data_IF_566136009175
#
_entry.id   IF_566136009175
#
_cell.length_a   1.000
_cell.length_b   1.000
_cell.length_c   1.000
_cell.angle_alpha   90.00
_cell.angle_beta   90.00
_cell.angle_gamma   90.00
#
_symmetry.space_group_name_H-M   'P 1'
#
loop_
_entity.id
_entity.type
_entity.pdbx_description
1 polymer ?
#
# COMPACT_ATOMS: atom_id res chain seq x y z
N UNK A 1 12.26 6.44 -12.31
CA UNK A 1 11.30 5.72 -10.67
C UNK A 1 11.16 7.20 -9.65
N UNK A 2 10.27 7.65 -9.55
CA UNK A 2 9.96 8.64 -8.68
C UNK A 2 10.19 8.83 -7.39
N UNK A 3 11.10 9.43 -6.86
CA UNK A 3 12.16 9.25 -5.48
C UNK A 3 10.77 9.28 -4.28
N UNK A 4 10.00 10.10 -4.68
CA UNK A 4 8.59 10.42 -3.79
C UNK A 4 8.11 9.74 -3.60
N UNK A 5 7.45 8.43 -4.55
CA UNK A 5 6.88 7.58 -4.32
C UNK A 5 7.24 6.22 -3.97
N UNK A 6 8.77 6.45 -3.58
CA UNK A 6 9.35 5.48 -3.10
C UNK A 6 9.17 5.83 -1.22
N UNK A 7 10.01 7.03 -0.88
CA UNK A 7 9.61 7.72 -0.19
C UNK A 7 8.23 7.80 0.84
N UNK A 8 7.39 7.72 -0.13
CA UNK A 8 5.89 7.51 0.90
C UNK A 8 5.59 5.92 0.96
N UNK A 9 6.17 5.07 0.22
CA UNK A 9 5.85 3.92 0.57
C UNK A 9 6.59 3.23 1.46
N UNK A 10 7.87 3.52 1.62
CA UNK A 10 8.88 3.38 2.56
C UNK A 10 7.92 3.92 4.02
N UNK A 11 7.49 4.93 4.23
CA UNK A 11 6.96 5.36 5.79
C UNK A 11 5.19 4.74 5.55
N UNK A 12 4.98 3.68 4.44
CA UNK A 12 4.04 2.75 4.97
C UNK A 12 3.66 1.82 6.02
N UNK A 13 3.65 1.33 6.91
CA UNK A 13 3.14 0.22 7.90
C UNK A 13 3.18 -0.99 7.04
N UNK A 14 4.18 -1.86 7.99
CA UNK A 14 4.79 -3.30 7.06
C UNK A 14 3.97 -3.96 6.50
N UNK A 15 2.85 -4.41 6.78
CA UNK A 15 1.34 -4.80 6.59
C UNK A 15 1.04 -4.45 5.24
N UNK A 16 0.93 -2.81 5.55
CA UNK A 16 0.13 -2.35 4.36
C UNK A 16 1.60 -2.12 2.81
N UNK A 17 2.52 -1.66 3.37
CA UNK A 17 3.53 -1.92 2.55
C UNK A 17 3.68 -3.48 1.37
N UNK A 18 3.58 -4.23 2.20
CA UNK A 18 3.79 -5.53 1.53
C UNK A 18 2.59 -6.00 1.20
N UNK A 19 1.76 -5.86 1.15
CA UNK A 19 -0.09 -5.88 0.29
C UNK A 19 0.43 -5.22 -0.87
N UNK A 20 0.75 -3.73 -0.56
CA UNK A 20 0.49 -2.82 -1.69
C UNK A 20 1.65 -3.67 -2.67
N UNK A 21 2.74 -3.72 -2.51
CA UNK A 21 3.78 -4.58 -3.26
C UNK A 21 3.46 -5.84 -4.14
N UNK A 22 2.62 -6.41 -2.93
CA UNK A 22 2.25 -7.98 -3.55
C UNK A 22 1.02 -7.54 -4.98
N UNK A 23 0.28 -6.61 -4.75
CA UNK A 23 -0.69 -6.51 -5.27
C UNK A 23 0.14 -5.95 -7.04
N UNK A 24 0.95 -4.25 -6.34
CA UNK A 24 0.95 -3.54 -7.38
C UNK A 24 2.21 -3.97 -8.41
N UNK A 25 3.27 -5.13 -8.07
CA UNK A 25 4.39 -5.25 -8.71
C UNK A 25 4.22 -7.13 -8.73
N UNK A 26 3.37 -7.69 -7.89
CA UNK A 26 3.34 -9.17 -8.62
C UNK A 26 2.06 -9.53 -8.71
N UNK A 27 1.64 -8.55 -9.02
CA UNK A 27 -0.27 -8.65 -9.62
C UNK A 27 -0.81 -9.53 -8.87
N UNK A 28 -0.51 -9.83 -7.89
CA UNK A 28 -1.54 -10.53 -6.91
C UNK A 28 -3.01 -9.83 -6.49
N UNK A 29 -4.07 -11.29 -6.57
CA UNK A 29 -5.02 -10.99 -6.22
C UNK A 29 -5.49 -10.72 -4.60
N UNK A 30 -6.09 -10.14 -4.10
CA UNK A 30 -6.31 -10.04 -2.45
C UNK A 30 -7.05 -11.19 -2.14
N UNK A 31 -7.67 -12.63 -3.08
CA UNK A 31 -7.54 -13.52 -1.82
C UNK A 31 -6.46 -14.58 -2.23
N UNK A 32 -5.25 -14.41 -3.26
CA UNK A 32 -3.63 -14.84 -2.84
C UNK A 32 -2.90 -13.65 -1.99
N UNK A 33 -3.24 -12.63 -1.99
CA UNK A 33 -2.46 -12.43 -1.37
C UNK A 33 -2.77 -12.52 0.88
N UNK A 34 -3.96 -12.69 0.61
CA UNK A 34 -4.67 -13.34 1.96
C UNK A 34 -4.21 -14.81 2.37
N UNK A 35 -3.97 -15.89 1.20
CA UNK A 35 -3.65 -17.11 1.44
C UNK A 35 -2.26 -17.07 1.39
N UNK A 36 -1.15 -16.40 0.91
CA UNK A 36 0.26 -15.74 0.77
C UNK A 36 0.51 -15.24 2.42
N UNK A 37 -0.55 -14.50 3.13
CA UNK A 37 0.33 -13.65 4.51
C UNK A 37 -0.99 -14.52 5.27
N UNK A 38 -1.46 -15.61 5.46
CA UNK A 38 -2.33 -15.93 6.03
C UNK A 38 -3.52 -14.62 7.01
N UNK A 39 -4.01 -13.51 6.02
CA UNK A 39 -4.78 -13.54 7.02
C UNK A 39 -6.27 -13.36 6.16
N UNK A 40 -7.55 -12.68 7.00
CA UNK A 40 -8.28 -12.67 6.43
C UNK A 40 -8.47 -11.84 5.15
N UNK A 41 -9.23 -12.32 4.02
CA UNK A 41 -9.50 -11.32 2.85
C UNK A 41 -9.77 -9.66 3.74
N UNK A 42 -10.52 -9.58 4.24
CA UNK A 42 -11.13 -8.52 4.96
C UNK A 42 -10.09 -7.80 5.94
N UNK A 43 -9.34 -8.54 6.19
CA UNK A 43 -7.37 -7.95 6.44
C UNK A 43 -6.78 -7.15 5.24
N UNK A 44 -6.68 -8.19 4.06
CA UNK A 44 -6.34 -7.20 2.99
C UNK A 44 -6.77 -6.34 2.41
N UNK A 45 -8.18 -5.91 2.66
CA UNK A 45 -8.54 -5.14 1.86
C UNK A 45 -8.65 -3.76 3.11
N UNK A 46 -8.96 -4.09 4.09
CA UNK A 46 -8.88 -2.82 5.19
C UNK A 46 -7.19 -2.36 5.19
N UNK A 47 -5.93 -3.27 4.96
CA UNK A 47 -4.61 -2.75 4.62
C UNK A 47 -4.51 -2.27 3.68
N UNK A 48 -5.23 -2.68 2.00
CA UNK A 48 -5.10 -1.94 1.13
C UNK A 48 -5.73 -0.46 1.16
N UNK A 49 -6.54 -0.64 1.92
CA UNK A 49 -7.14 1.01 1.85
C UNK A 49 -6.35 1.70 2.61
N UNK A 50 -5.72 1.35 4.12
CA UNK A 50 -4.77 2.05 4.44
C UNK A 50 -3.51 2.50 3.73
N UNK A 51 -3.35 1.51 3.37
CA UNK A 51 -2.39 2.11 2.11
C UNK A 51 -2.30 3.04 1.32
N UNK A 52 -3.36 3.03 0.43
CA UNK A 52 -4.02 4.24 -0.18
C UNK A 52 -4.24 5.66 0.49
N UNK A 53 -5.13 5.44 1.07
CA UNK A 53 -5.12 6.54 2.02
C UNK A 53 -3.76 7.10 2.58
N UNK A 54 -3.30 6.54 3.27
CA UNK A 54 -1.28 7.01 3.36
C UNK A 54 -0.67 7.69 2.17
N UNK A 55 -0.76 7.16 0.65
CA UNK A 55 -0.12 6.85 -0.19
C UNK A 55 -0.37 8.47 -0.90
N UNK A 56 -2.14 8.53 -0.54
CA UNK A 56 -2.73 9.33 -1.10
C UNK A 56 -2.29 10.96 -0.11
N UNK A 57 -2.15 10.90 1.10
CA UNK A 57 -1.95 12.02 1.77
C UNK A 57 -0.29 12.57 1.92
N UNK A 58 0.35 11.58 1.70
CA UNK A 58 1.65 11.89 1.08
C UNK A 58 1.90 12.87 -0.22
N UNK A 59 1.40 11.73 -1.43
CA UNK A 59 0.98 12.76 -2.20
C UNK A 59 0.37 14.41 -2.16
N UNK A 60 -0.77 13.94 -1.25
CA UNK A 60 -1.35 15.78 -1.30
C UNK A 60 -0.27 16.59 0.00
N UNK A 61 0.35 16.34 0.55
CA UNK A 61 1.55 17.02 1.37
C UNK A 61 2.60 17.15 -0.22
N UNK A 62 2.52 16.97 -0.96
CA UNK A 62 3.32 17.25 -2.00
C UNK A 62 2.65 18.19 -3.66
N UNK A 63 1.32 18.13 -3.68
CA UNK A 63 0.92 18.68 -4.62
C UNK A 63 -0.35 20.20 -4.61
N UNK A 64 0.15 20.26 -3.04
CA UNK A 64 -0.31 21.75 -2.73
C UNK A 64 0.91 22.10 -1.36
N UNK A 65 1.96 22.61 -2.14
CA UNK A 65 3.19 23.22 -0.91
C UNK A 65 2.45 24.71 -0.81
N UNK A 66 1.32 25.02 0.13
CA UNK A 66 0.99 25.51 0.43
C UNK A 66 0.04 26.93 -0.45
#
# INVERSE_FOLDING_TARGET
MNQELHKAINQLPPQCREIFILCRFERLTYAEISVKLSVSLSTVKTQMVRAMQKLSEAMKDFINPG
#
